data_IF_035972895393
#
_entry.id   IF_035972895393
#
_cell.length_a   1.000
_cell.length_b   1.000
_cell.length_c   1.000
_cell.angle_alpha   90.00
_cell.angle_beta   90.00
_cell.angle_gamma   90.00
#
_symmetry.space_group_name_H-M   'P 1'
#
loop_
_entity.id
_entity.type
_entity.pdbx_description
1 polymer ?
#
# COMPACT_ATOMS: atom_id res chain seq x y z
N UNK A 1 5.76 3.73 -2.67
CA UNK A 1 5.86 2.86 -1.62
C UNK A 1 4.17 2.29 -1.77
N UNK A 2 4.06 0.74 -2.27
CA UNK A 2 2.65 0.33 -2.67
C UNK A 2 2.30 -0.20 -1.24
N UNK A 3 0.84 0.03 -1.01
CA UNK A 3 0.31 -0.40 0.29
C UNK A 3 -1.25 -1.12 -0.31
N UNK A 4 -1.79 -1.78 0.65
CA UNK A 4 -3.23 -2.05 0.23
C UNK A 4 -3.98 -1.46 1.12
N UNK A 5 -5.87 -0.90 0.76
CA UNK A 5 -6.70 -0.39 1.63
C UNK A 5 -7.61 -1.26 1.60
N UNK A 6 -8.20 -2.54 2.96
CA UNK A 6 -9.56 -2.90 2.82
C UNK A 6 -10.45 -2.06 3.23
N UNK A 7 -11.46 -1.80 2.03
CA UNK A 7 -12.98 -1.41 2.43
C UNK A 7 -13.93 -2.34 3.03
N UNK A 8 -13.57 -3.35 3.51
CA UNK A 8 -14.43 -3.64 4.84
C UNK A 8 -13.76 -3.37 6.32
N UNK A 9 -12.92 -3.35 6.18
CA UNK A 9 -12.22 -2.68 7.91
C UNK A 9 -11.60 -2.00 7.73
N UNK A 10 -11.56 -1.12 6.58
CA UNK A 10 -10.42 0.43 6.13
C UNK A 10 -9.05 0.42 7.03
N UNK A 11 -8.61 -0.81 7.03
CA UNK A 11 -7.39 -0.90 7.72
C UNK A 11 -6.02 -0.89 6.06
N UNK A 12 -5.08 0.14 6.58
CA UNK A 12 -3.99 -0.20 5.81
C UNK A 12 -2.93 -0.72 5.89
N UNK A 13 -2.24 -1.60 4.60
CA UNK A 13 -1.10 -2.52 4.96
C UNK A 13 -0.54 -2.22 3.88
N UNK A 14 0.39 -1.71 4.53
CA UNK A 14 2.00 -1.60 4.15
C UNK A 14 2.68 -2.74 3.86
N UNK A 15 3.05 -3.02 2.81
CA UNK A 15 3.53 -4.29 2.13
C UNK A 15 5.10 -4.27 1.94
N UNK A 16 5.65 -5.70 2.10
CA UNK A 16 7.17 -5.71 2.44
C UNK A 16 7.69 -7.10 1.27
N UNK A 17 9.01 -6.96 1.33
CA UNK A 17 9.30 -8.11 0.93
C UNK A 17 9.15 -9.50 0.86
N UNK A 18 9.07 -10.77 0.47
CA UNK A 18 8.80 -11.62 1.15
C UNK A 18 7.64 -12.22 2.18
N UNK A 19 7.10 -11.19 2.95
CA UNK A 19 6.32 -11.43 3.87
C UNK A 19 4.81 -10.93 3.51
N UNK A 20 3.69 -11.94 3.18
CA UNK A 20 2.37 -11.39 3.54
C UNK A 20 1.87 -11.09 4.75
N UNK A 21 1.17 -9.82 3.90
CA UNK A 21 0.61 -9.19 5.14
C UNK A 21 -0.89 -8.27 4.96
N UNK A 22 -1.91 -9.16 5.69
CA UNK A 22 -2.96 -9.23 5.90
C UNK A 22 -3.77 -8.25 6.36
N UNK A 23 -5.24 -7.40 6.28
CA UNK A 23 -5.81 -6.60 6.91
C UNK A 23 -6.23 -7.46 8.20
N UNK A 24 -6.56 -6.29 9.09
CA UNK A 24 -7.42 -6.83 10.40
C UNK A 24 -8.55 -7.65 10.36
N UNK A 25 -9.05 -7.65 9.20
CA UNK A 25 -10.38 -8.81 9.78
C UNK A 25 -10.03 -9.87 8.28
N UNK A 26 -9.21 -10.12 8.13
CA UNK A 26 -8.23 -11.31 6.98
C UNK A 26 -8.69 -11.51 5.33
N UNK A 27 -9.83 -10.44 5.12
CA UNK A 27 -10.00 -10.48 3.76
C UNK A 27 -9.00 -9.55 2.42
N UNK A 28 -8.26 -9.14 2.92
CA UNK A 28 -7.37 -8.32 1.93
C UNK A 28 -5.99 -9.01 3.07
N UNK A 29 -4.88 -9.10 1.43
CA UNK A 29 -3.96 -9.49 2.12
C UNK A 29 -2.45 -9.44 0.73
N UNK A 30 -1.30 -8.81 0.71
CA UNK A 30 -0.32 -8.56 -0.31
C UNK A 30 0.54 -8.64 0.23
N UNK A 31 1.96 -9.02 -0.38
CA UNK A 31 3.42 -8.81 -0.49
C UNK A 31 3.72 -7.65 -1.63
N UNK A 32 5.52 -7.62 -1.50
CA UNK A 32 6.52 -7.58 -2.60
C UNK A 32 6.99 -8.50 -3.13
N UNK A 33 7.06 -9.09 -4.20
CA UNK A 33 7.73 -9.82 -4.85
C UNK A 33 9.19 -10.03 -4.83
N UNK A 34 9.51 -8.18 -5.45
CA UNK A 34 10.51 -7.51 -5.31
C UNK A 34 10.63 -6.47 -5.05
N UNK A 35 11.45 -5.70 -5.57
CA UNK A 35 11.67 -3.99 -5.20
C UNK A 35 11.00 -3.52 -5.58
N UNK A 36 10.22 -3.69 -7.01
CA UNK A 36 9.46 -3.08 -7.71
C UNK A 36 8.24 -3.90 -7.57
N UNK A 37 7.52 -5.37 -8.19
CA UNK A 37 6.60 -5.82 -8.24
C UNK A 37 5.73 -6.01 -6.62
N UNK A 38 4.76 -6.11 -6.59
CA UNK A 38 3.86 -6.78 -5.54
C UNK A 38 2.85 -7.10 -6.25
N UNK A 39 2.11 -7.87 -4.93
CA UNK A 39 0.92 -9.10 -5.61
C UNK A 39 -0.11 -8.29 -4.63
N UNK A 40 -1.42 -8.78 -4.82
CA UNK A 40 -2.57 -8.52 -3.52
C UNK A 40 -3.54 -9.28 -3.82
N UNK A 41 -4.40 -9.58 -2.67
CA UNK A 41 -5.62 -10.35 -2.98
C UNK A 41 -6.91 -9.70 -2.20
N UNK A 42 -8.01 -10.35 -2.26
CA UNK A 42 -9.08 -10.11 -2.01
C UNK A 42 -9.80 -9.30 -2.95
N UNK A 43 -11.44 -9.31 -2.52
CA UNK A 43 -12.27 -8.33 -3.16
C UNK A 43 -12.62 -7.07 -3.12
N UNK A 44 -12.27 -6.64 -1.50
CA UNK A 44 -12.82 -5.64 -1.39
C UNK A 44 -11.47 -4.66 -0.75
N UNK A 45 -10.09 -4.93 -1.81
CA UNK A 45 -8.85 -4.24 -2.19
C UNK A 45 -8.71 -2.86 -2.61
N UNK A 46 -7.99 -2.16 -2.20
CA UNK A 46 -7.64 -0.69 -3.06
C UNK A 46 -6.45 -0.63 -2.97
N UNK A 47 -5.89 -0.70 -4.13
CA UNK A 47 -4.54 -0.54 -4.27
C UNK A 47 -3.56 0.76 -3.91
N UNK A 48 -3.01 1.23 -2.75
CA UNK A 48 -2.40 2.60 -2.61
C UNK A 48 -1.02 2.67 -3.16
N UNK A 49 -0.40 4.17 -2.99
CA UNK A 49 0.72 4.51 -3.55
C UNK A 49 1.21 5.55 -2.61
N UNK A 50 2.27 5.95 -1.98
CA UNK A 50 2.78 6.51 -1.19
C UNK A 50 3.88 7.28 -2.58
N UNK A 51 4.13 8.73 -2.79
CA UNK A 51 5.55 8.97 -3.35
C UNK A 51 6.65 9.36 -2.34
N UNK A 52 7.72 8.21 -2.86
CA UNK A 52 8.71 7.84 -1.90
C UNK A 52 9.55 9.42 -1.68
N UNK A 53 9.58 10.25 -2.56
CA UNK A 53 10.44 11.46 -2.64
C UNK A 53 9.94 12.45 -1.69
N UNK A 54 8.65 12.85 -1.62
CA UNK A 54 7.37 13.41 -0.98
C UNK A 54 7.45 13.20 0.57
N UNK A 55 7.51 11.41 0.69
CA UNK A 55 7.31 11.40 2.11
C UNK A 55 8.45 11.50 2.47
N UNK A 56 9.87 10.80 2.08
CA UNK A 56 11.21 11.16 2.67
C UNK A 56 11.36 12.89 2.80
N UNK A 57 10.91 13.59 2.01
CA UNK A 57 11.04 15.18 2.39
C UNK A 57 10.07 15.29 3.42
N UNK A 58 8.99 15.05 3.42
CA UNK A 58 8.05 15.26 4.80
C UNK A 58 8.72 14.49 6.09
N UNK A 59 9.07 13.60 6.11
CA UNK A 59 9.85 13.02 7.33
C UNK A 59 11.34 13.78 7.81
N UNK A 60 12.17 13.84 6.45
CA UNK A 60 13.14 14.88 7.13
C UNK A 60 12.72 16.49 7.43
N UNK A 61 11.59 16.92 6.96
CA UNK A 61 11.57 18.02 7.85
C UNK A 61 10.29 18.31 8.68
N UNK A 62 10.41 16.98 9.66
CA UNK A 62 9.11 16.75 10.73
C UNK A 62 9.15 17.91 11.63
N UNK A 63 8.52 19.00 12.28
CA UNK A 63 8.36 20.21 12.91
C UNK A 63 8.66 20.03 14.42
N UNK A 64 9.08 20.54 15.44
CA UNK A 64 8.64 20.17 16.07
C UNK A 64 7.25 20.44 17.16
N UNK A 65 6.51 21.60 16.57
CA UNK A 65 5.25 22.00 16.90
C UNK A 65 4.41 22.09 15.35
N UNK A 66 2.97 22.26 15.33
CA UNK A 66 2.31 23.21 14.76
C UNK A 66 1.83 21.80 13.41
N UNK A 67 1.49 21.99 12.27
CA UNK A 67 1.25 21.08 11.08
C UNK A 67 2.43 20.63 10.75
N UNK A 68 2.66 19.35 10.27
CA UNK A 68 3.64 18.51 9.62
C UNK A 68 3.39 19.26 7.86
N UNK A 69 4.56 18.62 7.44
CA UNK A 69 5.03 18.76 5.68
C UNK A 69 3.81 17.48 5.07
N UNK A 70 3.66 18.04 4.33
CA UNK A 70 2.18 16.86 3.37
C UNK A 70 3.05 16.08 2.24
N UNK A 71 2.76 14.79 2.48
CA UNK A 71 3.18 14.27 1.16
C UNK A 71 2.49 13.39 0.50
N UNK A 72 2.09 13.14 -0.68
CA UNK A 72 1.59 12.56 -1.86
C UNK A 72 1.32 11.00 -1.35
N UNK A 73 0.02 10.90 -1.07
CA UNK A 73 -0.83 9.40 -1.11
C UNK A 73 -1.55 9.29 -2.06
N UNK A 74 -1.50 8.67 -3.09
CA UNK A 74 -2.62 7.89 -4.53
C UNK A 74 -3.08 6.66 -4.23
N UNK A 75 -4.22 6.66 -5.18
CA UNK A 75 -4.88 5.74 -5.74
C UNK A 75 -3.86 4.81 -6.80
N UNK A 76 -3.39 3.98 -6.35
CA UNK A 76 -2.92 2.89 -8.14
C UNK A 76 -3.94 2.19 -8.54
N UNK A 77 -4.22 2.61 -9.82
CA UNK A 77 -4.80 2.53 -11.31
C UNK A 77 -5.11 1.06 -10.78
N UNK A 78 -6.23 0.17 -11.19
CA UNK A 78 -6.89 -0.77 -11.48
C UNK A 78 -6.10 -1.87 -12.38
N UNK A 79 -5.22 -1.50 -13.24
CA UNK A 79 -4.73 -2.13 -13.79
C UNK A 79 -3.15 -1.84 -14.13
N UNK A 80 -2.38 -2.39 -13.19
CA UNK A 80 -1.38 -1.62 -12.64
C UNK A 80 -0.10 -3.09 -13.05
N UNK A 81 0.72 -2.75 -14.55
CA UNK A 81 1.82 -3.78 -14.46
C UNK A 81 3.07 -4.40 -13.20
N UNK A 82 3.10 -3.49 -12.15
CA UNK A 82 4.13 -3.73 -11.31
C UNK A 82 3.42 -3.98 -10.17
N UNK A 83 1.46 -4.01 -9.66
CA UNK A 83 0.80 -4.73 -8.94
C UNK A 83 -0.42 -4.90 -9.25
N UNK A 84 0.02 -6.29 -9.24
CA UNK A 84 -1.05 -7.45 -9.39
C UNK A 84 -2.27 -8.01 -8.73
N UNK A 85 -3.94 -8.07 -8.92
CA UNK A 85 -4.51 -8.33 -8.10
C UNK A 85 -4.30 -10.42 -8.90
N UNK A 86 -4.29 -11.06 -7.35
CA UNK A 86 -4.12 -12.74 -7.77
C UNK A 86 -5.79 -13.32 -7.88
N UNK A 87 -5.72 -14.05 -8.59
CA UNK A 87 -7.14 -14.58 -8.92
C UNK A 87 -7.13 -15.72 -7.87
N UNK A 88 -8.36 -15.91 -7.33
CA UNK A 88 -8.54 -17.05 -6.61
C UNK A 88 -7.94 -18.37 -7.40
N UNK A 89 -7.63 -19.50 -7.46
CA UNK A 89 -7.78 -20.29 -8.20
C UNK A 89 -9.04 -20.70 -7.48
N UNK A 90 -9.87 -21.53 -8.53
CA UNK A 90 -11.05 -22.23 -8.05
C UNK A 90 -11.40 -23.34 -7.53
#
# INVERSE_FOLDING_TARGET
MKLIFCKSCHDVVKLIIGVKRSCKCGKCSGLYIDKLNAEYEGDDVMPLGFNNFSLKDALNDQPKSGQGMRFDAFVIPEICPTFKKLKKEA
#
